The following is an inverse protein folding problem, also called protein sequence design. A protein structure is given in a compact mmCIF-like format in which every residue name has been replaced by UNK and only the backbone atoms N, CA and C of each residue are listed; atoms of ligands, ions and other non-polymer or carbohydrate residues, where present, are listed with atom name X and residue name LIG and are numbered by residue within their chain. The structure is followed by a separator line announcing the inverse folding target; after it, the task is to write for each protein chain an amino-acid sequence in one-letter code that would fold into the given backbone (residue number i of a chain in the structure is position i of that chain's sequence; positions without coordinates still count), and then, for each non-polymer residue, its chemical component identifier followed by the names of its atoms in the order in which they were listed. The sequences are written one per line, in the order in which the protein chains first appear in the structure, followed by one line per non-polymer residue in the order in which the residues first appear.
data_IF_255455021481
#
_entry.id   IF_255455021481
#
_cell.length_a   1.000
_cell.length_b   1.000
_cell.length_c   1.000
_cell.angle_alpha   90.00
_cell.angle_beta   90.00
_cell.angle_gamma   90.00
#
_symmetry.space_group_name_H-M   'P 1'
#
loop_
_entity.id
_entity.type
_entity.pdbx_description
1 polymer ?
#
# COMPACT_ATOMS: atom_id res chain seq x y z
N UNK A 1 6.18 40.35 66.99
CA UNK A 1 5.79 40.52 66.06
C UNK A 1 6.43 39.77 65.15
N UNK A 2 5.82 38.54 64.60
CA UNK A 2 6.67 37.06 63.93
C UNK A 2 5.88 36.59 62.80
N UNK A 3 5.49 36.99 61.66
CA UNK A 3 4.64 36.56 60.58
C UNK A 3 5.01 35.24 59.94
N UNK A 4 3.85 34.21 60.33
CA UNK A 4 4.04 33.01 59.82
C UNK A 4 4.17 33.06 58.30
N UNK A 5 4.60 32.92 57.21
CA UNK A 5 4.33 32.39 55.68
C UNK A 5 3.82 30.82 55.34
N UNK A 6 2.79 30.63 55.16
CA UNK A 6 2.47 29.20 54.86
C UNK A 6 2.59 29.10 53.62
N UNK A 7 3.57 28.22 52.90
CA UNK A 7 4.08 28.49 50.99
C UNK A 7 2.69 27.30 51.01
N UNK A 8 1.77 27.22 50.20
CA UNK A 8 1.01 26.34 49.49
C UNK A 8 1.40 25.47 48.49
N UNK A 9 2.13 25.00 48.15
CA UNK A 9 2.18 23.94 46.95
C UNK A 9 1.07 23.24 46.63
N UNK A 10 0.29 24.29 45.25
CA UNK A 10 -0.56 23.09 44.59
C UNK A 10 0.28 22.49 43.90
N UNK A 11 -0.42 21.20 43.72
CA UNK A 11 0.16 20.07 43.28
C UNK A 11 -0.99 19.93 42.05
N UNK A 12 -0.09 20.22 40.94
CA UNK A 12 -1.29 20.17 39.29
C UNK A 12 -0.87 18.34 39.22
N UNK A 13 -1.95 17.73 39.69
CA UNK A 13 -2.12 15.88 39.03
C UNK A 13 -2.46 16.23 38.18
N UNK A 14 -1.60 15.76 36.85
CA UNK A 14 -2.41 15.98 35.16
C UNK A 14 -2.69 14.70 35.17
N UNK A 15 -4.12 13.82 35.78
CA UNK A 15 -4.58 13.20 35.30
C UNK A 15 -4.60 12.36 33.42
N UNK A 16 -3.41 12.15 33.44
CA UNK A 16 -3.76 11.46 32.20
C UNK A 16 -4.44 10.28 31.94
N UNK A 17 -5.47 10.41 31.99
CA UNK A 17 -6.66 9.62 31.46
C UNK A 17 -5.78 8.44 29.72
N UNK A 18 -6.33 7.10 30.23
CA UNK A 18 -5.71 6.56 29.49
C UNK A 18 -6.57 6.61 27.82
N UNK A 19 -5.99 6.97 26.85
CA UNK A 19 -6.79 7.32 25.83
C UNK A 19 -6.92 5.81 25.35
N UNK A 20 -8.27 5.96 25.22
CA UNK A 20 -8.66 4.82 24.72
C UNK A 20 -8.75 4.67 23.59
N UNK A 21 -7.70 3.67 22.71
CA UNK A 21 -7.40 4.12 20.99
C UNK A 21 -8.94 3.09 21.12
N UNK A 22 -9.35 3.43 20.67
CA UNK A 22 -10.91 2.54 19.79
C UNK A 22 -10.48 2.17 18.46
N UNK A 23 -9.73 1.12 18.41
CA UNK A 23 -9.15 0.06 17.62
C UNK A 23 -10.58 0.16 16.22
N UNK A 24 -10.38 1.12 15.23
CA UNK A 24 -11.28 0.96 14.49
C UNK A 24 -10.93 -0.25 13.79
N UNK A 25 -12.51 -0.45 13.46
CA UNK A 25 -12.58 -2.24 12.65
C UNK A 25 -12.74 -2.19 11.49
N UNK A 26 -11.69 -2.84 11.32
CA UNK A 26 -11.37 -2.97 9.76
C UNK A 26 -12.73 -2.99 8.88
N UNK A 27 -13.71 -2.06 8.17
CA UNK A 27 -14.42 -2.68 7.40
C UNK A 27 -14.25 -2.76 5.86
N UNK A 28 -15.25 -3.59 5.10
CA UNK A 28 -15.47 -4.28 3.85
C UNK A 28 -15.80 -2.90 3.12
N UNK A 29 -14.98 -2.49 1.77
CA UNK A 29 -15.30 -1.04 1.09
C UNK A 29 -16.47 -0.97 0.23
N UNK A 30 -17.64 -2.01 0.06
CA UNK A 30 -18.40 -2.26 -0.63
C UNK A 30 -19.50 -2.19 0.13
N UNK A 31 -20.76 -2.23 -0.52
CA UNK A 31 -22.16 -3.25 0.79
C UNK A 31 -22.43 -4.70 0.49
N UNK A 32 -21.68 -5.30 -0.09
CA UNK A 32 -21.61 -6.76 -0.66
C UNK A 32 -20.97 -7.41 0.73
N UNK A 33 -21.64 -8.02 0.95
CA UNK A 33 -21.63 -8.98 2.22
C UNK A 33 -21.06 -10.87 1.94
N UNK A 34 -20.87 -10.77 1.10
CA UNK A 34 -20.40 -12.47 0.52
C UNK A 34 -18.98 -12.95 1.63
N UNK A 35 -17.91 -11.85 1.57
CA UNK A 35 -17.17 -11.94 2.09
C UNK A 35 -17.06 -12.39 3.50
N UNK A 36 -17.59 -11.45 4.26
CA UNK A 36 -18.38 -11.07 5.92
C UNK A 36 -18.73 -12.79 5.92
N UNK A 37 -19.66 -12.91 5.46
CA UNK A 37 -20.60 -14.26 5.41
C UNK A 37 -19.79 -15.65 5.07
N UNK A 38 -18.89 -15.45 4.74
CA UNK A 38 -17.08 -16.68 3.99
C UNK A 38 -18.30 -17.13 2.95
N UNK A 39 -18.87 -16.38 2.00
CA UNK A 39 -19.35 -17.27 0.81
C UNK A 39 -18.21 -17.27 -0.36
N UNK A 40 -18.09 -18.12 -1.03
CA UNK A 40 -16.87 -17.77 -2.42
C UNK A 40 -16.82 -17.22 -2.88
N UNK A 41 -15.55 -16.86 -3.48
CA UNK A 41 -14.92 -15.97 -3.87
C UNK A 41 -15.73 -15.13 -5.16
N UNK A 42 -16.34 -15.81 -6.23
CA UNK A 42 -17.11 -15.83 -7.27
C UNK A 42 -18.38 -14.25 -6.82
N UNK A 43 -18.86 -14.83 -5.59
CA UNK A 43 -20.05 -13.49 -5.23
C UNK A 43 -19.42 -12.37 -4.41
N UNK A 44 -18.17 -11.90 -4.88
CA UNK A 44 -17.56 -10.83 -4.56
C UNK A 44 -16.24 -10.40 -5.59
N UNK A 45 -15.88 -11.22 -5.95
CA UNK A 45 -14.96 -10.80 -7.22
C UNK A 45 -15.65 -10.72 -8.72
N UNK A 46 -15.05 -9.46 -9.67
CA UNK A 46 -15.38 -9.14 -10.33
C UNK A 46 -14.04 -9.93 -11.24
N UNK A 47 -14.57 -10.69 -12.57
CA UNK A 47 -13.47 -11.15 -13.36
C UNK A 47 -13.33 -10.06 -14.48
N UNK A 48 -11.99 -10.20 -14.90
CA UNK A 48 -11.91 -9.41 -16.26
C UNK A 48 -12.66 -10.34 -17.47
N UNK A 49 -12.32 -9.42 -18.52
CA UNK A 49 -13.23 -10.02 -20.11
C UNK A 49 -12.51 -11.39 -20.31
N UNK A 50 -11.55 -11.99 -19.73
CA UNK A 50 -11.67 -13.93 -19.28
C UNK A 50 -12.39 -14.55 -19.09
N UNK A 51 -13.49 -14.23 -17.88
CA UNK A 51 -14.64 -14.78 -17.71
C UNK A 51 -13.96 -15.74 -16.10
N UNK A 52 -12.53 -15.84 -15.85
CA UNK A 52 -11.53 -16.66 -14.53
C UNK A 52 -11.93 -16.11 -13.41
N UNK A 53 -12.94 -16.04 -12.88
CA UNK A 53 -13.22 -15.62 -11.68
C UNK A 53 -11.32 -15.24 -10.49
N UNK A 54 -10.56 -15.69 -10.90
CA UNK A 54 -8.83 -15.34 -10.16
C UNK A 54 -8.06 -14.18 -10.95
N UNK A 55 -8.88 -13.88 -12.24
CA UNK A 55 -8.18 -12.71 -12.72
C UNK A 55 -8.52 -11.16 -12.28
N UNK A 56 -9.63 -11.36 -11.34
CA UNK A 56 -9.92 -10.06 -10.44
C UNK A 56 -9.06 -10.10 -9.35
N UNK A 57 -8.15 -10.81 -8.81
CA UNK A 57 -8.06 -10.99 -7.45
C UNK A 57 -6.37 -10.27 -7.49
N UNK A 58 -5.95 -10.11 -6.10
CA UNK A 58 -3.96 -9.97 -6.30
C UNK A 58 -3.19 -10.66 -7.08
N UNK A 59 -2.25 -10.48 -7.21
CA UNK A 59 -1.14 -10.93 -8.22
C UNK A 59 -1.09 -11.22 -9.40
N UNK A 60 -0.33 -12.43 -10.08
CA UNK A 60 0.08 -12.81 -11.47
C UNK A 60 -1.22 -13.79 -11.66
N UNK A 61 -2.07 -12.97 -12.06
CA UNK A 61 -3.57 -13.49 -12.24
C UNK A 61 -4.21 -12.90 -13.89
N UNK A 62 -3.35 -12.02 -14.45
CA UNK A 62 -4.21 -11.21 -15.69
C UNK A 62 -3.43 -12.16 -16.85
N UNK A 63 -3.77 -12.08 -18.02
CA UNK A 63 -3.07 -12.42 -19.12
C UNK A 63 -2.11 -13.92 -19.16
N UNK A 64 -3.40 -15.24 -18.73
CA UNK A 64 -2.36 -16.17 -18.17
C UNK A 64 -1.08 -16.12 -17.11
N UNK A 65 -1.78 -15.15 -16.33
CA UNK A 65 -0.17 -15.12 -15.63
C UNK A 65 0.83 -14.07 -16.14
N UNK A 66 0.92 -13.51 -17.07
CA UNK A 66 2.00 -12.67 -17.57
C UNK A 66 1.63 -10.96 -17.31
N UNK A 67 0.66 -11.08 -16.55
CA UNK A 67 0.26 -9.28 -15.89
C UNK A 67 -0.62 -9.50 -14.96
N UNK A 68 0.70 -8.58 -14.16
CA UNK A 68 0.38 -8.08 -12.63
C UNK A 68 -0.87 -7.72 -12.12
N UNK A 69 -1.93 -7.55 -11.09
CA UNK A 69 -3.00 -7.16 -10.43
C UNK A 69 -2.35 -6.24 -9.29
N UNK A 70 -2.45 -5.06 -8.84
CA UNK A 70 -2.27 -4.78 -7.83
C UNK A 70 -2.83 -4.79 -6.87
N UNK A 71 -4.31 -4.82 -7.19
CA UNK A 71 -5.73 -4.80 -6.54
C UNK A 71 -6.70 -6.35 -6.20
N UNK A 72 -7.75 -6.14 -5.47
CA UNK A 72 -8.75 -6.76 -5.31
C UNK A 72 -10.20 -5.77 -6.55
N UNK A 73 -10.77 -6.78 -7.59
CA UNK A 73 -11.67 -6.53 -8.35
C UNK A 73 -13.20 -6.90 -7.56
N UNK A 74 -13.87 -5.89 -7.10
CA UNK A 74 -15.30 -5.96 -6.40
C UNK A 74 -16.25 -6.36 -7.47
N UNK A 75 -17.09 -6.62 -7.12
CA UNK A 75 -18.56 -6.36 -7.96
C UNK A 75 -19.32 -5.64 -7.24
N UNK A 76 -20.22 -5.23 -7.96
CA UNK A 76 -21.35 -4.59 -7.35
C UNK A 76 -22.76 -5.22 -6.64
N UNK A 77 -23.36 -5.11 -6.07
CA UNK A 77 -24.37 -5.73 -5.54
C UNK A 77 -25.71 -4.86 -6.10
N UNK A 78 -26.12 -3.99 -6.52
CA UNK A 78 -26.97 -2.74 -6.94
C UNK A 78 -26.75 -2.26 -8.27
N UNK A 79 -27.53 -2.10 -9.23
CA UNK A 79 -27.65 -1.20 -10.32
C UNK A 79 -29.03 -0.51 -10.55
N UNK A 80 -28.60 0.28 -11.60
CA UNK A 80 -29.85 0.89 -12.15
C UNK A 80 -30.93 0.24 -13.37
N UNK A 81 -31.39 0.72 -13.93
CA UNK A 81 -32.10 0.47 -15.02
C UNK A 81 -31.20 0.52 -16.71
N UNK A 82 -30.14 0.80 -16.61
CA UNK A 82 -29.34 1.26 -17.51
C UNK A 82 -28.16 0.03 -17.35
N UNK A 83 -28.08 -0.51 -15.71
CA UNK A 83 -27.55 -1.57 -15.75
C UNK A 83 -25.87 -1.05 -14.91
N UNK A 84 -26.08 0.46 -14.74
CA UNK A 84 -24.80 1.02 -14.06
C UNK A 84 -24.88 1.01 -12.40
N UNK A 85 -23.57 0.79 -12.01
CA UNK A 85 -23.83 0.27 -10.25
C UNK A 85 -24.09 1.40 -9.19
N UNK A 86 -24.34 0.92 -8.20
CA UNK A 86 -25.16 2.14 -7.40
C UNK A 86 -24.48 2.14 -6.39
N UNK A 87 -23.78 1.42 -5.82
CA UNK A 87 -23.24 0.34 -4.44
C UNK A 87 -21.53 2.10 -4.13
N UNK A 88 -22.38 2.15 -2.91
CA UNK A 88 -21.10 3.08 -2.48
C UNK A 88 -20.24 2.56 -2.06
N UNK A 89 -18.90 2.78 -2.06
CA UNK A 89 -17.61 3.14 -1.98
C UNK A 89 -17.30 3.88 -0.38
N UNK A 90 -16.52 2.87 0.12
CA UNK A 90 -16.28 3.01 2.12
C UNK A 90 -14.83 3.41 2.18
N UNK A 91 -14.59 4.30 3.00
CA UNK A 91 -13.26 4.26 3.55
C UNK A 91 -12.98 3.58 4.79
N UNK A 92 -12.19 2.05 4.74
CA UNK A 92 -11.91 0.70 5.35
C UNK A 92 -11.57 0.94 6.96
N UNK A 93 -10.34 2.56 6.98
CA UNK A 93 -10.97 2.84 8.48
C UNK A 93 -10.54 4.36 8.54
N UNK A 94 -10.42 4.58 9.56
CA UNK A 94 -10.18 6.13 9.77
C UNK A 94 -8.98 6.44 9.04
N UNK A 95 -8.84 7.98 8.66
CA UNK A 95 -7.65 8.85 7.77
C UNK A 95 -7.93 9.95 7.33
N UNK A 96 -6.83 10.08 6.69
CA UNK A 96 -7.40 11.26 5.47
C UNK A 96 -6.74 11.45 4.23
N UNK A 97 -7.70 11.43 3.26
CA UNK A 97 -7.49 11.71 1.78
C UNK A 97 -6.27 12.44 1.22
N UNK A 98 -5.55 12.09 0.77
CA UNK A 98 -4.09 12.18 0.35
C UNK A 98 -4.19 12.47 -1.30
N UNK A 99 -4.53 12.53 -2.18
CA UNK A 99 -5.38 11.86 -3.06
C UNK A 99 -6.90 11.87 -4.02
N UNK A 100 -7.18 12.90 -4.71
CA UNK A 100 -8.80 12.91 -5.66
C UNK A 100 -8.06 13.01 -6.82
N UNK A 101 -8.49 12.18 -7.99
CA UNK A 101 -8.59 12.53 -9.26
C UNK A 101 -9.68 11.83 -9.96
N UNK A 102 -10.65 13.66 -9.98
CA UNK A 102 -11.63 13.62 -10.35
C UNK A 102 -12.36 13.37 -11.73
N UNK A 103 -11.33 13.24 -12.68
CA UNK A 103 -10.70 13.18 -14.25
C UNK A 103 -10.92 11.91 -14.56
N UNK A 104 -12.00 11.12 -14.96
CA UNK A 104 -12.01 9.91 -15.88
C UNK A 104 -10.69 9.50 -16.69
N UNK A 105 -10.61 10.32 -17.64
CA UNK A 105 -9.53 10.45 -18.48
C UNK A 105 -8.00 10.46 -18.46
N UNK A 106 -7.68 11.09 -16.65
CA UNK A 106 -6.11 11.29 -16.79
C UNK A 106 -5.88 9.57 -15.96
N UNK A 107 -6.25 8.53 -16.01
CA UNK A 107 -5.49 7.68 -15.23
C UNK A 107 -6.24 6.60 -15.71
N UNK A 108 -5.72 5.20 -16.23
CA UNK A 108 -6.62 3.31 -16.35
C UNK A 108 -7.16 3.17 -15.01
N UNK A 109 -6.89 3.67 -13.43
CA UNK A 109 -7.53 3.86 -12.91
C UNK A 109 -9.17 4.69 -12.74
N UNK A 110 -9.41 5.24 -13.74
CA UNK A 110 -10.40 6.49 -13.94
C UNK A 110 -10.38 7.31 -13.01
N UNK A 111 -11.50 7.74 -12.55
CA UNK A 111 -12.15 8.23 -11.33
C UNK A 111 -11.23 7.69 -9.81
N UNK A 112 -10.55 8.14 -8.97
CA UNK A 112 -10.00 7.59 -7.78
C UNK A 112 -10.04 8.40 -6.79
N UNK A 113 -9.88 7.67 -5.34
CA UNK A 113 -9.09 8.19 -4.30
C UNK A 113 -8.39 7.91 -3.24
N UNK A 114 -7.48 7.90 -2.88
CA UNK A 114 -6.57 7.63 -2.11
C UNK A 114 -6.35 8.20 -0.57
N UNK A 115 -6.74 6.69 0.00
CA UNK A 115 -6.80 7.54 1.65
C UNK A 115 -5.24 7.19 2.39
N UNK A 116 -4.68 7.76 3.38
CA UNK A 116 -3.68 6.94 4.17
C UNK A 116 -4.15 7.33 5.87
N UNK A 117 -4.37 6.07 6.15
CA UNK A 117 -4.61 5.37 7.45
C UNK A 117 -3.07 6.32 8.20
N UNK A 118 -3.32 7.06 8.84
CA UNK A 118 -1.98 7.47 9.40
C UNK A 118 -2.18 7.45 11.08
N UNK A 119 -3.40 6.78 11.33
CA UNK A 119 -3.50 6.32 12.74
C UNK A 119 -2.95 5.13 13.28
N UNK A 120 -2.61 4.43 11.60
CA UNK A 120 -1.57 2.93 11.98
C UNK A 120 -0.25 3.17 12.14
N UNK A 121 0.53 1.95 12.53
CA UNK A 121 1.94 1.83 12.75
C UNK A 121 2.47 0.56 12.02
N UNK A 122 2.70 0.52 10.92
CA UNK A 122 2.84 1.67 9.75
C UNK A 122 1.78 2.11 9.30
N UNK A 123 1.56 3.40 9.32
CA UNK A 123 0.86 4.20 8.22
C UNK A 123 1.06 3.31 7.09
N UNK A 124 -0.50 3.26 6.11
CA UNK A 124 -0.51 2.80 5.02
C UNK A 124 -1.65 3.25 4.03
N UNK A 125 -1.74 2.85 2.84
CA UNK A 125 -2.97 3.52 1.97
C UNK A 125 -3.92 2.76 1.34
N UNK A 126 -5.20 3.31 1.02
CA UNK A 126 -5.74 2.14 0.53
C UNK A 126 -6.23 3.19 -0.94
N UNK A 127 -6.72 2.42 -2.08
CA UNK A 127 -6.80 3.62 -2.93
C UNK A 127 -7.96 2.41 -3.58
N UNK A 128 -8.78 3.20 -4.21
CA UNK A 128 -10.62 2.86 -4.70
C UNK A 128 -10.76 3.62 -6.06
N UNK A 129 -10.50 2.92 -6.93
CA UNK A 129 -10.66 3.40 -8.25
C UNK A 129 -12.04 2.51 -9.06
N UNK A 130 -11.72 3.19 -10.47
CA UNK A 130 -13.18 3.11 -11.36
C UNK A 130 -14.08 3.95 -11.08
N UNK A 131 -14.30 4.94 -9.74
CA UNK A 131 -15.74 5.08 -9.28
C UNK A 131 -16.32 6.16 -10.65
N UNK A 132 -17.35 6.21 -10.46
CA UNK A 132 -18.82 6.76 -11.56
C UNK A 132 -18.31 8.46 -11.25
N UNK A 133 -18.63 8.48 -9.66
CA UNK A 133 -18.08 9.98 -8.84
C UNK A 133 -17.18 9.70 -7.82
N UNK A 134 -16.93 10.75 -7.24
CA UNK A 134 -16.49 11.09 -6.22
C UNK A 134 -17.53 11.94 -5.09
N UNK A 135 -17.47 10.98 -3.67
CA UNK A 135 -18.48 11.70 -2.92
C UNK A 135 -18.54 13.34 -2.54
N UNK A 136 -19.29 13.62 -1.70
CA UNK A 136 -19.41 14.95 -1.37
C UNK A 136 -18.42 15.28 -0.25
N UNK A 137 -18.12 16.16 0.29
CA UNK A 137 -16.63 16.85 1.01
C UNK A 137 -15.55 15.85 0.68
N UNK A 138 -15.45 15.04 -0.35
CA UNK A 138 -13.72 14.14 -0.79
C UNK A 138 -13.26 15.19 -1.14
N UNK A 139 -12.40 15.89 -1.14
CA UNK A 139 -11.03 16.22 -0.92
C UNK A 139 -9.39 16.10 -0.48
N UNK A 140 -8.61 16.64 -0.68
CA UNK A 140 -7.34 16.55 -0.72
C UNK A 140 -7.08 17.07 1.09
N UNK A 141 -6.84 16.84 1.74
CA UNK A 141 -6.63 16.96 3.71
C UNK A 141 -8.08 16.01 3.97
N UNK A 142 -9.24 15.93 3.53
CA UNK A 142 -9.84 15.70 4.08
C UNK A 142 -9.83 14.49 5.02
N UNK A 143 -10.11 14.22 6.03
CA UNK A 143 -10.47 13.61 7.33
C UNK A 143 -12.02 12.85 7.21
N UNK A 144 -11.36 11.45 7.49
CA UNK A 144 -12.40 10.44 7.10
C UNK A 144 -12.28 9.26 7.93
N UNK A 145 -13.70 8.65 8.42
CA UNK A 145 -13.91 7.75 9.25
C UNK A 145 -14.15 6.58 8.59
N UNK A 146 -13.85 5.04 8.99
CA UNK A 146 -14.29 4.00 8.98
C UNK A 146 -15.82 4.15 8.55
N UNK A 147 -15.96 3.87 7.23
CA UNK A 147 -17.41 3.97 6.87
C UNK A 147 -18.04 4.95 5.87
N UNK A 148 -17.18 5.80 5.99
CA UNK A 148 -17.50 7.25 5.02
C UNK A 148 -17.17 7.07 3.86
N UNK A 149 -18.57 7.93 2.93
CA UNK A 149 -18.66 7.44 1.50
C UNK A 149 -17.79 8.21 0.44
N UNK A 150 -17.00 7.43 0.00
CA UNK A 150 -15.72 8.21 -0.39
C UNK A 150 -16.19 8.04 -2.34
N UNK A 151 -17.74 7.88 -2.54
CA UNK A 151 -17.64 8.15 -3.67
C UNK A 151 -18.84 6.73 -4.90
N UNK A 152 -19.09 6.76 -5.20
CA UNK A 152 -20.07 5.29 -6.04
C UNK A 152 -18.95 4.60 -6.76
N UNK A 153 -19.31 3.46 -6.77
CA UNK A 153 -18.78 2.28 -7.87
C UNK A 153 -19.20 2.64 -9.37
N UNK A 154 -18.29 2.31 -10.19
CA UNK A 154 -18.42 2.53 -11.06
C UNK A 154 -17.28 1.68 -12.60
N UNK A 155 -17.34 2.38 -13.80
CA UNK A 155 -16.79 1.75 -14.67
C UNK A 155 -15.42 2.89 -15.48
N UNK A 156 -15.35 3.94 -14.01
CA UNK A 156 -14.48 5.20 -15.22
C UNK A 156 -13.32 4.47 -15.18
N UNK A 157 -12.62 4.95 -16.46
CA UNK A 157 -10.80 4.44 -17.24
C UNK A 157 -10.76 4.86 -18.55
N UNK A 158 -9.11 5.58 -18.35
CA UNK A 158 -8.58 6.28 -19.37
C UNK A 158 -8.22 4.98 -20.25
N UNK A 159 -8.14 4.74 -21.52
CA UNK A 159 -7.54 4.22 -22.97
C UNK A 159 -8.10 2.49 -23.17
N UNK A 160 -8.71 2.49 -21.82
CA UNK A 160 -10.09 1.28 -22.40
C UNK A 160 -11.29 1.68 -21.46
N UNK A 161 -12.45 0.73 -22.54
CA UNK A 161 -13.70 0.89 -22.01
C UNK A 161 -14.02 -0.76 -21.39
N UNK A 162 -14.30 -0.29 -19.51
CA UNK A 162 -14.55 -1.20 -18.73
C UNK A 162 -16.51 -1.39 -19.08
N UNK A 163 -17.04 -2.68 -19.62
CA UNK A 163 -18.51 -2.68 -20.09
C UNK A 163 -19.45 -2.58 -18.71
N UNK A 164 -20.43 -2.55 -18.52
CA UNK A 164 -21.22 -2.00 -17.31
C UNK A 164 -21.68 -3.40 -16.57
N UNK A 165 -21.94 -4.89 -17.43
CA UNK A 165 -21.54 -5.80 -16.91
C UNK A 165 -20.37 -6.39 -16.03
N UNK A 166 -19.01 -5.45 -16.16
CA UNK A 166 -18.08 -5.86 -15.02
C UNK A 166 -17.47 -4.55 -14.35
N UNK A 167 -18.57 -3.27 -14.49
CA UNK A 167 -18.51 -2.24 -13.37
C UNK A 167 -17.90 -2.92 -11.71
N UNK A 168 -16.81 -2.43 -11.25
CA UNK A 168 -16.15 -2.80 -10.08
C UNK A 168 -15.51 -1.82 -9.07
N UNK A 169 -15.24 -2.11 -8.06
CA UNK A 169 -14.43 -1.48 -7.47
C UNK A 169 -12.41 -2.20 -7.21
N UNK A 170 -11.91 -1.43 -8.04
CA UNK A 170 -10.46 -2.00 -7.92
C UNK A 170 -9.90 -0.94 -6.57
N UNK A 171 -9.39 -2.00 -5.61
CA UNK A 171 -9.12 -1.78 -4.69
C UNK A 171 -7.43 -2.48 -4.07
N UNK A 172 -7.21 -1.80 -3.82
CA UNK A 172 -5.53 -1.54 -3.58
C UNK A 172 -4.96 -1.24 -1.50
N UNK A 173 -4.40 -2.22 -1.06
CA UNK A 173 -3.77 -1.62 0.26
C UNK A 173 -2.40 -1.40 -0.19
N UNK A 174 -1.54 -0.30 0.22
CA UNK A 174 0.00 -0.44 0.42
C UNK A 174 0.49 0.91 0.99
N UNK A 175 1.85 1.05 0.19
CA UNK A 175 2.78 1.75 0.54
C UNK A 175 3.06 2.79 -0.65
N UNK A 176 3.30 4.32 -0.41
CA UNK A 176 4.10 5.15 -1.37
C UNK A 176 5.39 5.02 -1.08
N UNK A 177 6.00 4.91 -2.61
CA UNK A 177 7.33 4.45 -2.64
C UNK A 177 8.34 5.35 -1.66
N UNK A 178 7.98 6.59 -2.78
CA UNK A 178 8.98 8.15 -2.54
C UNK A 178 7.91 9.21 -2.05
N UNK A 179 8.09 10.23 -1.39
CA UNK A 179 7.52 11.81 -2.11
C UNK A 179 8.22 12.38 -2.61
N UNK A 180 9.61 11.63 -3.86
CA UNK A 180 10.00 12.63 -5.08
C UNK A 180 9.61 12.09 -6.03
N UNK A 181 8.36 11.29 -6.03
CA UNK A 181 8.02 10.65 -7.67
C UNK A 181 8.30 11.38 -8.65
N UNK A 182 8.11 12.95 -8.78
CA UNK A 182 8.41 13.90 -9.90
C UNK A 182 9.83 13.39 -10.74
N UNK A 183 10.74 13.85 -9.49
CA UNK A 183 12.13 13.51 -10.03
C UNK A 183 12.24 12.29 -10.92
N UNK A 184 12.00 11.10 -10.06
CA UNK A 184 11.97 9.85 -10.95
C UNK A 184 11.16 9.71 -12.24
N UNK A 185 10.04 10.05 -12.18
CA UNK A 185 9.02 10.24 -13.56
C UNK A 185 9.93 11.30 -14.69
N UNK A 186 10.46 12.39 -14.16
CA UNK A 186 10.76 13.36 -15.29
C UNK A 186 12.51 12.66 -15.99
N UNK A 187 12.84 11.90 -15.12
CA UNK A 187 13.97 11.40 -15.93
C UNK A 187 13.46 9.89 -16.81
N UNK A 188 12.51 9.78 -16.91
CA UNK A 188 11.99 8.74 -18.02
C UNK A 188 11.74 9.48 -19.02
N UNK A 189 11.37 10.45 -19.85
CA UNK A 189 10.79 11.12 -20.63
C UNK A 189 9.72 11.02 -21.09
N UNK A 190 8.69 10.48 -20.60
CA UNK A 190 7.29 10.01 -20.66
C UNK A 190 6.65 10.99 -21.34
N UNK A 191 5.82 10.63 -22.53
CA UNK A 191 4.76 11.44 -23.57
C UNK A 191 4.15 12.41 -23.09
N UNK A 192 3.55 12.45 -21.49
CA UNK A 192 2.58 12.43 -20.90
C UNK A 192 3.28 13.38 -19.50
N UNK A 193 2.50 14.14 -19.07
CA UNK A 193 2.56 14.57 -17.66
C UNK A 193 2.00 13.78 -16.68
N UNK A 194 3.05 13.83 -15.42
CA UNK A 194 2.28 13.48 -13.96
C UNK A 194 1.27 14.01 -13.70
N UNK A 195 0.03 13.39 -13.79
CA UNK A 195 -1.13 14.23 -12.97
C UNK A 195 -1.78 14.34 -11.60
N UNK A 196 -0.75 13.24 -10.94
CA UNK A 196 -1.18 12.32 -10.01
C UNK A 196 -0.21 12.81 -8.61
N UNK A 197 0.93 13.44 -9.34
CA UNK A 197 2.02 13.25 -7.87
C UNK A 197 2.54 12.00 -7.88
N UNK A 198 2.65 12.35 -6.60
CA UNK A 198 3.26 10.95 -5.60
C UNK A 198 2.59 10.08 -5.24
N UNK A 199 0.85 10.10 -5.88
CA UNK A 199 -0.07 9.03 -5.36
C UNK A 199 -0.21 8.62 -7.09
N UNK A 200 0.69 8.75 -8.03
CA UNK A 200 0.74 7.59 -9.31
C UNK A 200 0.72 6.15 -9.22
N UNK A 201 -0.07 5.51 -9.86
CA UNK A 201 0.31 4.17 -9.42
C UNK A 201 1.43 3.42 -9.53
N UNK A 202 2.29 4.23 -9.99
CA UNK A 202 3.64 3.72 -10.80
C UNK A 202 4.79 4.07 -9.35
N UNK A 203 4.29 4.69 -8.42
CA UNK A 203 4.74 5.03 -7.07
C UNK A 203 4.39 4.02 -5.89
N UNK A 204 3.06 3.59 -6.09
CA UNK A 204 2.56 2.57 -5.67
C UNK A 204 3.49 1.43 -5.41
N UNK A 205 2.94 0.38 -4.17
CA UNK A 205 3.43 -1.06 -3.78
C UNK A 205 2.40 -1.83 -3.08
N UNK A 206 2.00 -2.74 -3.49
CA UNK A 206 0.65 -3.09 -2.88
C UNK A 206 1.18 -4.05 -2.45
N UNK A 207 -0.14 -5.10 -1.15
CA UNK A 207 -0.03 -5.57 -0.60
C UNK A 207 -1.18 -7.01 -1.24
N UNK A 208 -1.44 -8.22 -0.78
CA UNK A 208 -2.74 -8.95 -1.12
C UNK A 208 -3.89 -8.42 -0.08
N UNK A 209 -5.12 -7.74 -0.92
CA UNK A 209 -5.97 -7.57 0.21
C UNK A 209 -6.91 -8.63 1.06
N UNK A 210 -6.71 -9.31 0.11
CA UNK A 210 -7.58 -10.40 0.57
C UNK A 210 -7.03 -11.30 1.45
N UNK A 211 -5.73 -12.18 1.89
CA UNK A 211 -5.33 -12.66 2.83
C UNK A 211 -5.02 -11.87 4.04
N UNK A 212 -5.24 -10.44 4.09
CA UNK A 212 -4.76 -9.51 5.07
C UNK A 212 -6.40 -9.54 5.75
N UNK A 213 -7.35 -9.22 4.80
CA UNK A 213 -8.76 -9.21 5.73
C UNK A 213 -9.25 -10.78 6.11
N UNK A 214 -8.68 -11.82 5.43
CA UNK A 214 -9.00 -13.42 6.23
C UNK A 214 -8.04 -12.94 7.24
N UNK A 215 -7.11 -13.13 7.51
CA UNK A 215 -6.49 -13.14 8.32
C UNK A 215 -7.33 -11.70 9.78
N UNK A 216 -7.59 -10.44 9.65
CA UNK A 216 -8.00 -10.16 10.63
C UNK A 216 -9.81 -10.67 10.87
N UNK A 217 -10.30 -11.08 9.97
CA UNK A 217 -11.50 -12.10 10.60
C UNK A 217 -11.93 -12.77 10.87
N UNK A 218 -10.36 -13.47 10.64
CA UNK A 218 -9.92 -15.06 11.64
C UNK A 218 -9.91 -14.97 13.18
N UNK A 219 -9.57 -13.66 13.80
CA UNK A 219 -8.49 -13.40 14.84
C UNK A 219 -7.46 -13.33 14.75
N UNK A 220 -6.34 -14.19 13.58
CA UNK A 220 -4.74 -14.55 13.13
C UNK A 220 -3.90 -13.42 13.58
N UNK A 221 -4.33 -12.18 13.58
CA UNK A 221 -3.56 -10.65 13.44
C UNK A 221 -4.60 -9.49 13.42
N UNK A 222 -4.27 -8.82 14.29
CA UNK A 222 -5.22 -7.76 14.71
C UNK A 222 -4.92 -5.87 13.83
N UNK A 223 -3.89 -5.98 13.17
CA UNK A 223 -3.48 -5.13 12.01
C UNK A 223 -2.70 -5.50 11.10
N UNK A 224 -2.31 -4.22 10.05
CA UNK A 224 -1.32 -4.29 8.92
C UNK A 224 -0.11 -4.86 9.27
N UNK A 225 0.37 -3.98 10.61
CA UNK A 225 1.78 -4.65 11.37
C UNK A 225 1.79 -5.77 11.52
N UNK A 226 1.42 -6.78 12.17
CA UNK A 226 0.99 -7.80 12.74
C UNK A 226 0.95 -8.48 11.59
N UNK A 227 -0.18 -8.52 10.36
CA UNK A 227 0.25 -9.17 9.08
C UNK A 227 1.29 -9.06 8.17
N UNK A 228 2.14 -8.17 8.31
CA UNK A 228 3.22 -7.74 7.41
C UNK A 228 4.06 -9.01 8.04
N UNK A 229 4.21 -9.06 8.99
CA UNK A 229 5.10 -10.22 10.10
C UNK A 229 5.20 -11.40 9.75
N UNK A 230 3.50 -12.02 9.13
CA UNK A 230 3.45 -13.13 8.69
C UNK A 230 3.75 -13.42 7.52
N UNK A 231 4.22 -12.61 6.58
CA UNK A 231 4.26 -12.49 5.29
C UNK A 231 5.97 -13.11 5.36
N UNK A 232 6.28 -14.27 4.54
CA UNK A 232 7.90 -14.28 4.33
C UNK A 232 8.43 -13.55 3.38
N UNK A 233 9.68 -13.44 3.98
CA UNK A 233 10.67 -12.36 2.78
C UNK A 233 11.22 -13.25 1.56
N UNK A 234 10.91 -13.15 0.58
CA UNK A 234 10.82 -13.76 -0.29
C UNK A 234 12.58 -12.97 -1.17
N UNK A 235 13.23 -12.21 -0.88
CA UNK A 235 14.61 -11.64 -1.16
C UNK A 235 14.62 -10.67 0.15
N UNK A 236 15.99 -10.87 0.49
CA UNK A 236 16.65 -9.25 0.89
C UNK A 236 17.96 -8.67 0.39
N UNK A 237 18.04 -7.53 0.33
CA UNK A 237 18.75 -7.31 -0.66
C UNK A 237 19.78 -6.13 0.24
N UNK A 238 20.62 -5.86 -0.05
CA UNK A 238 21.34 -4.43 0.58
C UNK A 238 21.78 -3.59 -0.31
N UNK A 239 21.42 -2.45 0.42
CA UNK A 239 21.98 -1.45 -0.35
C UNK A 239 23.21 -0.06 0.66
N UNK A 240 24.21 -0.09 -0.28
CA UNK A 240 25.11 0.45 0.77
C UNK A 240 25.13 1.85 0.68
N UNK A 241 24.63 2.46 1.30
CA UNK A 241 24.03 4.36 1.29
C UNK A 241 23.95 4.39 2.59
N UNK A 242 24.35 5.25 3.10
CA UNK A 242 23.96 6.48 4.42
C UNK A 242 22.62 7.23 4.46
N UNK A 243 22.30 7.11 3.16
CA UNK A 243 20.67 7.86 2.89
C UNK A 243 19.67 7.36 3.72
N UNK A 244 19.41 7.98 4.51
CA UNK A 244 17.74 7.46 4.80
C UNK A 244 16.30 7.97 3.79
N UNK A 245 16.04 7.04 3.46
CA UNK A 245 14.78 7.56 2.39
C UNK A 245 13.79 8.00 2.87
N UNK A 246 12.79 8.65 2.29
CA UNK A 246 11.32 9.26 2.37
C UNK A 246 10.49 8.05 2.39
N UNK A 247 10.71 6.71 2.77
CA UNK A 247 10.16 5.44 2.57
C UNK A 247 10.44 4.76 4.09
N UNK A 248 11.47 4.92 4.50
CA UNK A 248 11.93 4.80 5.89
C UNK A 248 11.27 5.75 6.93
N UNK A 249 11.20 7.31 6.73
CA UNK A 249 10.70 8.26 7.61
C UNK A 249 8.86 7.89 7.23
N UNK A 250 8.46 7.82 6.43
CA UNK A 250 7.36 7.26 6.52
C UNK A 250 6.97 6.53 7.11
N UNK A 251 7.60 5.11 7.04
CA UNK A 251 7.27 3.91 7.93
C UNK A 251 7.75 3.60 8.71
N UNK A 252 8.54 4.28 10.24
CA UNK A 252 9.42 3.65 10.54
C UNK A 252 9.16 2.60 11.88
N UNK A 253 7.73 2.12 11.61
CA UNK A 253 7.21 1.08 11.93
C UNK A 253 8.24 -0.26 11.18
N UNK A 254 8.44 -0.18 10.24
CA UNK A 254 9.24 -0.93 9.63
C UNK A 254 10.87 -1.41 9.50
N UNK A 255 11.10 -0.47 10.72
CA UNK A 255 12.59 -0.71 10.92
C UNK A 255 12.93 -1.49 11.84
N UNK A 256 14.20 -2.08 11.95
CA UNK A 256 14.04 -3.67 13.01
C UNK A 256 14.66 -2.39 13.99
N UNK A 257 15.88 -1.96 14.19
CA UNK A 257 16.17 -1.25 15.23
C UNK A 257 16.91 0.47 14.98
N UNK A 258 16.73 1.37 16.10
CA UNK A 258 17.08 2.73 15.82
C UNK A 258 18.47 2.74 15.07
N UNK A 259 18.59 3.91 14.54
CA UNK A 259 19.98 4.59 13.56
C UNK A 259 19.95 5.71 14.07
N UNK A 260 19.27 5.98 14.91
CA UNK A 260 19.41 7.39 15.79
C UNK A 260 21.08 7.32 16.43
N UNK A 261 21.81 8.78 15.80
CA UNK A 261 23.13 8.72 16.96
C UNK A 261 24.23 7.73 16.05
N UNK A 262 23.75 6.72 14.96
CA UNK A 262 24.89 5.75 14.92
C UNK A 262 25.52 6.24 13.27
N UNK A 263 26.57 5.77 12.60
CA UNK A 263 26.94 6.02 11.73
C UNK A 263 26.43 4.99 10.55
N UNK A 264 25.36 5.33 10.17
CA UNK A 264 24.96 4.25 9.07
C UNK A 264 26.00 4.49 7.80
N UNK A 265 25.73 2.96 7.12
CA UNK A 265 26.62 2.67 5.83
C UNK A 265 25.38 2.12 4.66
N UNK A 266 24.95 1.02 5.36
CA UNK A 266 23.80 0.57 4.42
C UNK A 266 22.26 -0.45 5.14
N UNK A 267 21.62 -0.46 4.15
CA UNK A 267 20.42 -1.24 4.67
C UNK A 267 20.04 -2.24 4.00
N UNK A 268 19.65 -3.18 5.00
CA UNK A 268 19.38 -4.32 4.40
C UNK A 268 18.02 -4.78 4.40
N UNK A 269 16.96 -4.85 3.43
CA UNK A 269 15.46 -4.86 3.10
C UNK A 269 15.15 -6.20 2.47
N UNK A 270 14.17 -6.19 3.18
CA UNK A 270 13.13 -7.29 3.42
C UNK A 270 12.15 -7.00 2.15
N UNK A 271 11.84 -7.64 1.07
CA UNK A 271 11.27 -7.44 0.33
C UNK A 271 9.52 -8.66 -0.10
N UNK A 272 8.89 -8.70 0.35
CA UNK A 272 7.45 -9.58 0.05
C UNK A 272 7.81 -10.38 -1.72
N UNK A 273 7.27 -11.39 -1.78
CA UNK A 273 6.92 -12.29 -2.90
C UNK A 273 6.59 -10.75 -4.25
N UNK A 274 5.76 -10.09 -4.03
CA UNK A 274 5.85 -8.82 -5.19
C UNK A 274 6.41 -7.53 -4.85
N UNK A 275 7.31 -7.62 -3.94
CA UNK A 275 8.15 -5.89 -4.20
C UNK A 275 8.02 -5.36 -3.13
N UNK A 276 6.92 -5.79 -2.08
CA UNK A 276 6.63 -4.44 -0.87
C UNK A 276 7.51 -4.49 -0.19
N UNK A 277 8.64 -3.46 0.22
CA UNK A 277 9.94 -3.34 0.97
C UNK A 277 8.66 -3.19 2.57
N UNK A 278 9.37 -4.75 3.09
CA UNK A 278 8.35 -4.91 4.43
C UNK A 278 8.76 -4.93 5.85
N UNK A 279 10.64 -4.90 5.68
CA UNK A 279 11.29 -4.62 6.94
C UNK A 279 12.67 -4.28 6.76
N UNK A 280 13.36 -2.90 7.37
CA UNK A 280 14.83 -2.29 6.94
C UNK A 280 15.58 -2.56 8.39
N UNK A 281 16.85 -3.03 8.14
CA UNK A 281 17.76 -3.21 9.13
C UNK A 281 18.68 -1.85 8.61
N UNK A 282 18.98 -1.10 9.56
CA UNK A 282 20.13 -0.24 9.28
C UNK A 282 21.32 -1.20 9.59
N UNK A 283 22.58 -0.72 8.71
CA UNK A 283 23.35 -1.21 9.02
C UNK A 283 25.01 -0.27 9.48
N UNK A 284 25.90 -0.54 9.79
CA UNK A 284 26.64 0.60 10.87
C UNK A 284 28.16 -0.06 10.52
N UNK A 285 29.01 1.30 10.42
CA UNK A 285 30.30 1.32 10.30
C UNK A 285 31.05 0.26 11.19
N UNK A 286 30.66 0.23 12.18
CA UNK A 286 31.74 -0.83 13.45
C UNK A 286 31.33 -2.42 13.15
N UNK A 287 29.93 -2.72 12.32
CA UNK A 287 29.81 -4.07 11.46
C UNK A 287 31.12 -4.40 10.92
N UNK A 288 32.00 -3.65 10.21
CA UNK A 288 32.95 -4.51 9.26
C UNK A 288 32.72 -4.85 7.69
N UNK A 289 31.46 -4.59 7.35
CA UNK A 289 30.32 -4.64 6.53
C UNK A 289 31.56 -4.12 5.07
N UNK A 290 31.82 -5.19 4.02
CA UNK A 290 32.20 -5.13 3.10
C UNK A 290 31.23 -4.21 1.97
N UNK A 291 32.01 -3.50 1.05
CA UNK A 291 30.95 -2.72 -0.01
C UNK A 291 30.92 -1.28 0.17
N UNK A 292 31.19 -1.06 -1.08
CA UNK A 292 31.04 0.37 -1.53
C UNK A 292 29.92 1.42 -2.05
N UNK A 293 29.72 2.77 -1.38
CA UNK A 293 28.63 3.38 -1.31
C UNK A 293 27.68 3.68 -3.08
N UNK A 294 26.77 3.02 -3.43
CA UNK A 294 25.73 2.51 -4.48
C UNK A 294 26.14 0.75 -4.59
N UNK A 295 26.27 0.17 -3.78
CA UNK A 295 26.78 -1.03 -4.11
C UNK A 295 25.23 -1.83 -3.77
N UNK A 296 25.11 -2.59 -4.60
CA UNK A 296 23.21 -3.49 -4.03
C UNK A 296 23.63 -4.81 -4.48
N UNK A 297 23.40 -5.67 -3.23
CA UNK A 297 23.62 -7.26 -3.24
C UNK A 297 22.54 -8.38 -2.79
N UNK A 298 22.41 -8.97 -3.32
CA UNK A 298 21.19 -10.38 -2.56
C UNK A 298 22.09 -10.93 -1.64
N UNK A 299 21.35 -10.75 -0.53
CA UNK A 299 22.15 -11.50 1.13
C UNK A 299 21.51 -12.79 1.14
N UNK A 300 20.16 -13.06 0.81
CA UNK A 300 19.69 -14.11 0.93
C UNK A 300 17.87 -14.00 -0.05
N UNK A 301 17.41 -15.52 -0.56
CA UNK A 301 16.24 -15.59 -0.98
C UNK A 301 15.29 -16.63 -0.98
N UNK A 302 14.26 -16.88 -1.25
CA UNK A 302 13.48 -18.41 -1.11
C UNK A 302 13.25 -18.83 -2.37
N UNK A 303 14.22 -19.58 -2.77
CA UNK A 303 13.54 -19.98 -4.62
C UNK A 303 11.94 -19.87 -4.50
N UNK A 304 11.54 -21.61 -4.09
CA UNK A 304 10.26 -21.57 -3.81
C UNK A 304 9.12 -20.55 -3.58
N UNK A 305 9.63 -19.30 -3.26
CA UNK A 305 8.53 -17.95 -3.59
C UNK A 305 8.79 -17.27 -5.02
N UNK A 306 9.85 -17.44 -5.13
CA UNK A 306 10.34 -16.79 -6.50
C UNK A 306 9.71 -17.38 -7.55
N UNK A 307 10.05 -18.91 -7.50
CA UNK A 307 9.67 -19.93 -8.76
C UNK A 307 8.29 -20.00 -9.05
N UNK A 308 7.06 -19.31 -8.13
CA UNK A 308 5.89 -19.10 -8.25
C UNK A 308 5.54 -17.84 -9.01
N UNK A 309 6.82 -16.85 -9.34
CA UNK A 309 6.47 -15.80 -10.01
C UNK A 309 6.26 -15.80 -11.64
N UNK A 310 4.96 -15.79 -12.01
CA UNK A 310 4.93 -15.63 -13.49
C UNK A 310 5.32 -14.20 -14.17
N UNK A 311 5.39 -13.48 -13.48
CA UNK A 311 5.36 -11.57 -13.38
C UNK A 311 5.36 -11.12 -12.39
N UNK A 312 5.94 -9.63 -12.26
CA UNK A 312 6.84 -8.99 -11.03
C UNK A 312 7.57 -9.46 -10.27
N UNK A 313 8.29 -10.10 -10.62
CA UNK A 313 9.35 -11.03 -10.13
C UNK A 313 10.83 -10.03 -9.13
N UNK A 314 10.72 -10.42 -8.19
CA UNK A 314 12.13 -9.55 -7.51
C UNK A 314 13.08 -9.66 -7.81
N UNK A 315 13.62 -11.21 -8.05
CA UNK A 315 14.82 -11.53 -8.12
C UNK A 315 14.60 -12.73 -9.71
N UNK A 316 15.48 -12.34 -10.66
CA UNK A 316 15.69 -13.41 -11.74
C UNK A 316 16.68 -14.69 -11.37
N UNK A 317 16.12 -15.38 -11.82
CA UNK A 317 16.37 -17.21 -11.38
C UNK A 317 17.11 -17.91 -12.14
N UNK A 318 16.75 -16.98 -13.35
CA UNK A 318 17.66 -17.81 -14.89
C UNK A 318 19.11 -18.32 -14.85
N UNK A 319 19.68 -17.83 -14.11
CA UNK A 319 21.33 -17.84 -13.59
C UNK A 319 21.82 -18.80 -13.01
N UNK A 320 23.43 -18.84 -13.16
CA UNK A 320 23.92 -19.50 -11.89
C UNK A 320 23.66 -19.10 -10.54
N UNK A 321 23.49 -17.45 -10.73
CA UNK A 321 23.27 -16.57 -9.30
C UNK A 321 21.97 -16.31 -9.79
N UNK A 322 21.01 -16.14 -8.73
CA UNK A 322 19.97 -15.18 -8.98
C UNK A 322 20.39 -13.47 -8.93
N UNK A 323 19.63 -12.94 -10.16
CA UNK A 323 19.76 -11.34 -10.06
C UNK A 323 18.76 -10.08 -10.11
N UNK A 324 19.15 -9.57 -9.18
CA UNK A 324 18.10 -8.32 -8.93
C UNK A 324 17.02 -7.95 -9.95
N UNK A 325 16.00 -7.73 -9.83
CA UNK A 325 15.12 -7.96 -11.27
C UNK A 325 14.82 -6.22 -11.65
N UNK A 326 14.47 -6.22 -13.05
CA UNK A 326 14.04 -4.64 -13.52
C UNK A 326 13.23 -4.31 -12.57
N UNK A 327 12.35 -4.74 -12.26
CA UNK A 327 11.45 -4.60 -11.67
C UNK A 327 11.62 -3.45 -9.97
N UNK A 328 12.80 -4.27 -8.97
CA UNK A 328 13.06 -4.19 -8.05
C UNK A 328 14.43 -3.20 -7.98
N UNK A 329 15.11 -3.34 -9.04
CA UNK A 329 15.63 -2.04 -9.61
C UNK A 329 14.90 -0.65 -9.79
N UNK A 330 14.25 -0.64 -10.20
CA UNK A 330 13.12 0.64 -10.79
C UNK A 330 12.83 0.81 -9.44
N UNK A 331 11.91 -0.12 -8.10
CA UNK A 331 11.82 0.57 -6.61
C UNK A 331 12.93 0.97 -5.89
N UNK A 332 14.14 0.79 -6.08
CA UNK A 332 15.40 1.31 -5.42
C UNK A 332 15.55 2.39 -5.88
N UNK A 333 15.15 2.65 -7.04
CA UNK A 333 15.99 3.59 -7.82
C UNK A 333 14.47 4.71 -7.60
N UNK A 334 13.46 4.32 -7.26
CA UNK A 334 12.25 5.20 -6.50
C UNK A 334 12.58 5.76 -4.97
N UNK A 335 12.44 5.20 -4.39
CA UNK A 335 13.34 4.90 -2.87
C UNK A 335 14.84 5.17 -2.80
N UNK A 336 15.61 5.40 -3.11
CA UNK A 336 16.80 6.26 -3.26
C UNK A 336 17.40 6.85 -4.02
N UNK A 337 16.28 7.52 -4.71
CA UNK A 337 16.33 8.16 -6.40
C UNK A 337 18.10 8.25 -6.71
N UNK A 338 18.56 7.35 -7.15
CA UNK A 338 19.74 6.27 -7.79
C UNK A 338 19.04 6.73 -8.97
N UNK A 339 19.92 6.64 -10.04
CA UNK A 339 20.49 7.20 -11.34
C UNK A 339 20.21 5.69 -12.06
#
# INVERSE_FOLDING_TARGET
MHRTRIQLILLLVCLSGPSLIASANLIWPTPNRAFQEGRPILDFIQPTSSGVTESGLFGCVRNGGSRFHEALDLLPVERDRQGEALDAIYSVLPGRVVHVSAVAGHSSYGRYVVVQHDGEAPAFHTLYAHLAKIGEGIQVGARVEAGSVLGRMGRSSAGYRIPKDRAHLHFEIGFCLTDDFQRYYDRQKYGSKNRHGNWNGMNMVSIDPLPFYEAIRSGRVRNLNEYLKTIPAAARIRVHTSQVPSFVRNYPALVTRSYQGQQLIAWDIAFTQYGVPKEWTPRFIDEGLSGRRGDVKVLAYSPKLLEKQTCRNVLNMGGRTPSISSGTITSLKKIFGFK
#
